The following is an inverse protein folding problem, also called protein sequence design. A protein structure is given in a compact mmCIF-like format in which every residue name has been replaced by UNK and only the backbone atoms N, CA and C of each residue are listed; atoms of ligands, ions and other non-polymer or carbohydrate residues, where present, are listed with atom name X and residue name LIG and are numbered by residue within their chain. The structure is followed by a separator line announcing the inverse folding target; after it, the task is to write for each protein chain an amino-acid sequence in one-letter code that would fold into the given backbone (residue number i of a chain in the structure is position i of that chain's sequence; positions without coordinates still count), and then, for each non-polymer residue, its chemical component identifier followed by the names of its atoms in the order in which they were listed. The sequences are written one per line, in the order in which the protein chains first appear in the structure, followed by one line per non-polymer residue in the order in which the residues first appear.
data_IF_670548732139
#
_entry.id   IF_670548732139
#
_cell.length_a   1.000
_cell.length_b   1.000
_cell.length_c   1.000
_cell.angle_alpha   90.00
_cell.angle_beta   90.00
_cell.angle_gamma   90.00
#
_symmetry.space_group_name_H-M   'P 1'
#
loop_
_entity.id
_entity.type
_entity.pdbx_description
1 polymer ?
#
# COMPACT_ATOMS: atom_id res chain seq x y z
N UNK A 1 1.39 -40.78 -3.49
CA UNK A 1 1.59 -40.17 -2.26
C UNK A 1 1.96 -38.78 -2.33
N UNK A 2 3.42 -38.86 -2.46
CA UNK A 2 4.45 -37.82 -2.21
C UNK A 2 4.33 -36.92 -3.65
N UNK A 3 3.57 -37.24 -4.64
CA UNK A 3 3.13 -36.27 -5.49
C UNK A 3 2.20 -35.29 -5.58
N UNK A 4 1.12 -35.70 -4.71
CA UNK A 4 -0.30 -35.39 -4.20
C UNK A 4 0.36 -33.82 -3.41
N UNK A 5 1.89 -34.42 -2.58
CA UNK A 5 1.30 -33.52 -1.22
C UNK A 5 2.73 -32.36 -1.56
N UNK A 6 3.39 -32.62 -2.41
CA UNK A 6 4.04 -31.81 -3.45
C UNK A 6 3.32 -30.66 -4.14
N UNK A 7 2.80 -30.76 -4.80
CA UNK A 7 1.12 -30.45 -5.57
C UNK A 7 0.79 -29.38 -4.86
N UNK A 8 0.19 -30.08 -3.54
CA UNK A 8 -0.79 -29.41 -2.96
C UNK A 8 0.01 -28.22 -2.29
N UNK A 9 1.01 -28.47 -1.60
CA UNK A 9 2.30 -27.40 -0.96
C UNK A 9 2.65 -26.48 -2.09
N UNK A 10 3.08 -26.98 -3.06
CA UNK A 10 3.49 -25.84 -4.14
C UNK A 10 2.38 -24.82 -4.73
N UNK A 11 0.89 -24.90 -4.86
CA UNK A 11 0.19 -24.78 -4.83
C UNK A 11 -0.71 -23.32 -3.81
N UNK A 12 -0.65 -24.32 -2.75
CA UNK A 12 -0.59 -23.21 -1.64
C UNK A 12 0.73 -21.98 -1.41
N UNK A 13 1.25 -22.13 -1.49
CA UNK A 13 3.21 -20.94 -1.49
C UNK A 13 2.58 -20.31 -2.77
N UNK A 14 2.04 -20.63 -4.12
CA UNK A 14 1.92 -19.58 -5.27
C UNK A 14 0.82 -18.74 -5.09
N UNK A 15 -0.57 -19.27 -3.87
CA UNK A 15 -1.66 -18.76 -3.82
C UNK A 15 -1.12 -17.45 -2.48
N UNK A 16 -0.11 -18.34 -1.55
CA UNK A 16 0.20 -16.90 -0.49
C UNK A 16 1.22 -16.11 -0.88
N UNK A 17 1.77 -16.43 -1.91
CA UNK A 17 2.36 -15.19 -2.72
C UNK A 17 1.78 -14.66 -3.83
N UNK A 18 0.65 -14.65 -3.92
CA UNK A 18 -0.28 -13.99 -5.00
C UNK A 18 -1.64 -12.79 -4.10
N UNK A 19 -1.56 -13.31 -2.72
CA UNK A 19 -2.11 -12.51 -1.88
C UNK A 19 -1.02 -11.27 -1.23
N UNK A 20 0.07 -11.49 -1.08
CA UNK A 20 0.97 -10.84 -1.20
C UNK A 20 1.11 -9.18 -2.08
N UNK A 21 -0.14 -8.36 -1.89
CA UNK A 21 -0.19 -7.24 -2.73
C UNK A 21 1.30 -6.45 -2.04
N UNK A 22 1.72 -6.05 -3.13
CA UNK A 22 3.02 -5.75 -3.41
C UNK A 22 3.17 -4.57 -2.84
N UNK A 23 4.05 -3.69 -2.23
CA UNK A 23 4.60 -2.70 -1.83
C UNK A 23 5.84 -1.83 -2.43
N UNK A 24 5.56 -1.02 -3.06
CA UNK A 24 5.72 -0.35 -4.43
C UNK A 24 6.77 1.03 -3.41
N UNK A 25 8.02 1.20 -4.13
CA UNK A 25 8.66 2.38 -3.06
C UNK A 25 9.13 3.15 -4.56
N UNK A 26 9.14 4.36 -4.92
CA UNK A 26 10.09 5.04 -6.02
C UNK A 26 10.29 6.79 -5.48
N UNK A 27 11.61 7.23 -6.02
CA UNK A 27 11.83 8.41 -5.73
C UNK A 27 10.39 9.27 -6.73
N UNK A 28 9.59 10.30 -5.84
CA UNK A 28 9.10 10.94 -6.60
C UNK A 28 8.69 12.30 -6.48
N UNK A 29 9.12 12.75 -7.73
CA UNK A 29 9.36 14.61 -7.59
C UNK A 29 10.14 14.62 -6.66
N UNK A 30 11.47 14.57 -6.30
CA UNK A 30 12.09 14.66 -5.20
C UNK A 30 12.25 14.52 -3.85
N UNK A 31 11.19 13.62 -3.65
CA UNK A 31 10.72 12.78 -1.75
C UNK A 31 11.20 11.22 -2.57
N UNK A 32 10.75 10.71 -1.83
CA UNK A 32 10.41 9.63 -1.75
C UNK A 32 8.82 8.83 -1.35
N UNK A 33 8.71 7.84 -2.40
CA UNK A 33 6.68 7.41 -2.03
C UNK A 33 7.05 6.05 -1.78
N UNK A 34 6.53 5.86 -0.88
CA UNK A 34 6.03 3.92 -0.83
C UNK A 34 4.19 4.25 -0.55
N UNK A 35 4.06 3.34 -1.06
CA UNK A 35 2.78 2.87 -1.31
C UNK A 35 2.21 1.40 -1.77
N UNK A 36 1.16 0.86 -1.16
CA UNK A 36 0.71 -0.51 -1.16
C UNK A 36 -0.35 -1.03 -0.28
N UNK A 37 -0.71 -2.07 -0.07
CA UNK A 37 -1.46 -2.90 0.67
C UNK A 37 -0.85 -3.01 1.82
N UNK A 38 -1.49 -2.41 3.30
CA UNK A 38 -1.14 -2.80 4.55
C UNK A 38 -2.24 -4.21 4.95
N UNK A 39 -1.26 -5.29 4.83
CA UNK A 39 -2.72 -6.43 5.41
C UNK A 39 -2.21 -7.27 7.16
N UNK A 40 -2.54 -6.52 7.99
CA UNK A 40 -2.54 -6.70 9.51
C UNK A 40 -3.80 -7.72 9.64
N UNK A 41 -3.66 -8.68 10.23
CA UNK A 41 -5.08 -9.39 10.45
C UNK A 41 -5.95 -8.54 11.24
N UNK A 42 -5.65 -8.09 11.80
CA UNK A 42 -6.74 -6.58 12.96
C UNK A 42 -6.77 -5.26 12.26
N UNK A 43 -5.86 -4.84 11.16
CA UNK A 43 -5.94 -3.48 10.58
C UNK A 43 -5.92 -4.08 8.89
N UNK A 44 -6.75 -4.33 8.11
CA UNK A 44 -6.40 -4.66 7.04
C UNK A 44 -6.80 -3.47 6.14
N UNK A 45 -5.68 -3.13 4.88
CA UNK A 45 -6.28 -1.56 4.36
C UNK A 45 -5.37 -1.44 3.37
N UNK A 46 -4.88 0.07 2.60
CA UNK A 46 -4.00 0.39 2.08
C UNK A 46 -3.40 2.16 2.56
N UNK A 47 -2.29 1.96 2.18
CA UNK A 47 -1.68 3.12 2.97
C UNK A 47 -0.20 4.29 1.41
N UNK A 48 -0.72 5.23 1.57
CA UNK A 48 0.05 6.01 0.74
C UNK A 48 1.43 7.02 1.88
N UNK A 49 2.94 6.89 1.54
CA UNK A 49 3.61 7.46 2.10
C UNK A 49 4.53 8.01 1.77
N UNK A 50 4.59 9.36 1.64
CA UNK A 50 5.03 10.27 1.30
C UNK A 50 6.15 11.11 2.35
N UNK A 51 7.44 11.32 2.02
CA UNK A 51 8.86 11.82 2.57
C UNK A 51 9.16 12.62 1.62
N UNK A 52 9.45 13.97 1.90
CA UNK A 52 10.02 14.85 1.44
C UNK A 52 11.43 15.72 2.09
N UNK A 53 12.17 15.89 1.62
CA UNK A 53 13.30 16.64 2.26
C UNK A 53 13.33 17.72 2.32
N UNK A 54 12.76 18.73 1.45
CA UNK A 54 12.40 20.12 1.96
C UNK A 54 11.25 21.01 1.70
N UNK A 55 10.16 19.91 0.98
CA UNK A 55 9.21 21.02 0.68
C UNK A 55 7.70 20.53 2.06
N UNK A 56 6.94 20.91 1.61
CA UNK A 56 5.79 20.71 2.17
C UNK A 56 5.04 19.97 1.47
N UNK A 57 4.66 18.80 2.07
CA UNK A 57 4.20 17.62 0.91
C UNK A 57 2.51 17.15 1.16
N UNK A 58 2.55 15.82 0.41
CA UNK A 58 1.50 15.39 1.25
C UNK A 58 1.44 13.80 0.37
N UNK A 59 0.33 13.14 1.13
CA UNK A 59 0.10 11.91 0.29
C UNK A 59 -1.50 11.56 0.49
N UNK A 60 -1.49 10.94 -0.53
CA UNK A 60 -3.08 10.43 -0.81
C UNK A 60 -3.38 8.83 -0.66
N UNK A 61 -4.17 8.57 -0.54
CA UNK A 61 -4.55 7.19 -0.45
C UNK A 61 -6.22 7.32 -0.50
N UNK A 62 -6.81 6.51 -1.60
CA UNK A 62 -8.32 6.13 -1.26
C UNK A 62 -8.97 5.10 -2.31
N UNK A 63 -10.00 4.77 -2.44
CA UNK A 63 -11.57 4.24 -2.75
C UNK A 63 -12.50 5.29 -3.05
N UNK A 64 -12.58 5.62 -4.32
CA UNK A 64 -13.38 6.26 -5.34
C UNK A 64 -14.67 5.07 -5.16
N UNK A 65 -14.56 3.96 -5.02
CA UNK A 65 -16.02 3.20 -5.01
C UNK A 65 -16.35 3.29 -3.56
N UNK A 66 -15.77 3.86 -2.40
CA UNK A 66 -16.55 3.88 -1.24
C UNK A 66 -16.41 4.60 -0.35
N UNK A 67 -16.17 5.61 -1.32
CA UNK A 67 -15.96 6.98 -0.53
C UNK A 67 -14.86 7.26 0.89
N UNK A 68 -13.97 6.31 0.45
CA UNK A 68 -13.07 5.56 1.76
C UNK A 68 -11.99 6.29 1.23
N UNK A 69 -11.43 8.03 1.73
CA UNK A 69 -10.18 8.50 1.03
C UNK A 69 -9.77 9.20 2.34
N UNK A 70 -8.06 9.95 2.10
CA UNK A 70 -7.31 10.16 3.02
C UNK A 70 -6.38 11.07 2.55
N UNK A 71 -6.47 11.91 2.47
CA UNK A 71 -4.93 12.92 2.56
C UNK A 71 -4.26 13.35 3.73
N UNK A 72 -2.90 13.64 3.98
CA UNK A 72 -2.20 13.41 4.73
C UNK A 72 -1.22 14.80 4.65
N UNK A 73 -0.72 15.64 5.33
CA UNK A 73 0.29 16.80 4.92
C UNK A 73 1.12 16.62 6.08
N UNK A 74 2.02 16.85 5.28
CA UNK A 74 3.26 17.10 6.30
C UNK A 74 4.58 18.32 5.46
N UNK A 75 5.66 18.46 7.14
CA UNK A 75 6.71 19.79 6.74
C UNK A 75 7.43 18.91 6.09
N UNK A 76 8.54 19.65 5.57
CA UNK A 76 9.99 18.95 5.21
C UNK A 76 10.70 18.21 6.34
N UNK A 77 11.68 17.26 5.79
CA UNK A 77 12.18 16.45 6.67
C UNK A 77 11.30 14.94 7.51
N UNK A 78 10.15 15.42 7.06
CA UNK A 78 8.67 14.09 7.92
C UNK A 78 8.27 13.21 6.18
N UNK A 79 7.75 12.49 7.15
CA UNK A 79 6.74 11.39 6.09
C UNK A 79 5.14 11.78 6.65
N UNK A 80 4.32 12.13 5.09
CA UNK A 80 3.30 12.06 5.13
C UNK A 80 2.68 10.92 4.64
N UNK A 81 1.84 10.21 5.76
CA UNK A 81 1.39 8.58 6.24
C UNK A 81 -0.30 9.06 5.95
N UNK A 82 -0.75 8.24 4.80
CA UNK A 82 -2.01 8.11 4.97
C UNK A 82 -2.33 6.70 4.70
N UNK A 83 -3.53 6.31 5.35
CA UNK A 83 -3.87 4.94 5.43
C UNK A 83 -5.98 4.82 5.94
N UNK A 84 -6.37 4.26 4.89
CA UNK A 84 -7.20 3.37 4.75
C UNK A 84 -7.76 2.38 4.75
N UNK A 85 -8.99 1.72 5.57
CA UNK A 85 -9.34 0.34 5.54
C UNK A 85 -9.69 -0.16 4.19
N UNK A 86 -9.28 -1.38 3.29
CA UNK A 86 -10.24 -1.64 2.04
C UNK A 86 -10.37 -3.19 2.62
N UNK A 87 -11.35 -3.37 1.51
CA UNK A 87 -12.25 -4.60 1.55
C UNK A 87 -11.08 -5.72 0.45
N UNK A 88 -11.46 -6.87 0.65
CA UNK A 88 -10.31 -7.58 0.00
C UNK A 88 -10.46 -7.56 -1.87
N UNK A 89 -9.54 -7.32 -2.58
CA UNK A 89 -9.38 -6.75 -4.02
C UNK A 89 -10.00 -5.48 -4.26
N UNK A 90 -10.38 -4.83 -3.37
CA UNK A 90 -10.75 -3.29 -3.53
C UNK A 90 -9.95 -2.62 -4.61
N UNK A 91 -10.47 -1.93 -5.57
CA UNK A 91 -9.44 -0.97 -6.10
C UNK A 91 -9.20 0.25 -5.82
N UNK A 92 -8.17 0.53 -5.23
CA UNK A 92 -7.34 1.69 -4.42
C UNK A 92 -6.36 2.69 -5.75
N UNK A 93 -6.68 3.90 -5.40
CA UNK A 93 -5.74 4.61 -5.56
C UNK A 93 -4.91 5.71 -4.62
N UNK A 94 -3.91 5.23 -5.45
CA UNK A 94 -2.26 6.25 -4.50
C UNK A 94 -1.85 7.31 -5.49
N UNK A 95 -1.83 8.33 -4.45
CA UNK A 95 -1.38 9.57 -5.00
C UNK A 95 -0.31 10.19 -3.69
N UNK A 96 0.89 11.34 -4.50
CA UNK A 96 1.96 12.01 -3.76
C UNK A 96 2.36 13.19 -4.14
N UNK A 97 2.15 14.28 -3.84
CA UNK A 97 2.83 15.29 -4.08
C UNK A 97 3.54 16.49 -3.27
N UNK A 98 3.69 17.35 -3.37
CA UNK A 98 4.27 18.79 -3.22
C UNK A 98 3.86 20.47 -3.68
#
# INVERSE_FOLDING_TARGET
MLKFRKVVASSLAVLAFSLALPVLAVSHRGGEWTYGGHHDPYNWGAFSNYYHGSQYHWAYVGSNERDNQKTVYAGAHSAAYAFVNTNLGERITFDAGW
#
